data_IF_859974652715
#
_entry.id   IF_859974652715
#
_cell.length_a   1.000
_cell.length_b   1.000
_cell.length_c   1.000
_cell.angle_alpha   90.00
_cell.angle_beta   90.00
_cell.angle_gamma   90.00
#
_symmetry.space_group_name_H-M   'P 1'
#
loop_
_entity.id
_entity.type
_entity.pdbx_description
1 polymer ?
#
# COMPACT_ATOMS: atom_id res chain seq x y z
N UNK A 1 -17.64 3.43 13.47
CA UNK A 1 -18.32 2.42 13.07
C UNK A 1 -17.64 1.16 12.88
N UNK A 2 -17.58 -0.09 13.61
CA UNK A 2 -17.18 -1.10 13.12
C UNK A 2 -17.53 -1.85 11.98
N UNK A 3 -16.42 -1.49 10.98
CA UNK A 3 -16.12 -1.86 9.27
C UNK A 3 -16.15 -3.57 9.29
N UNK A 4 -15.38 -3.86 10.03
CA UNK A 4 -15.24 -5.59 9.69
C UNK A 4 -16.69 -5.95 9.95
N UNK A 5 -17.86 -5.57 10.16
CA UNK A 5 -19.04 -6.50 9.91
C UNK A 5 -19.99 -5.99 9.01
N UNK A 6 -19.58 -4.69 8.37
CA UNK A 6 -19.88 -3.84 7.41
C UNK A 6 -20.15 -5.01 6.08
N UNK A 7 -21.79 -5.15 5.75
CA UNK A 7 -21.50 -6.27 4.43
C UNK A 7 -20.86 -5.56 3.05
N UNK A 8 -20.63 -4.19 2.80
CA UNK A 8 -19.81 -3.94 1.81
C UNK A 8 -18.42 -3.84 2.10
N UNK A 9 -17.67 -3.39 3.05
CA UNK A 9 -16.51 -3.19 3.52
C UNK A 9 -15.85 -3.85 4.62
N UNK A 10 -16.36 -5.14 4.84
CA UNK A 10 -16.40 -6.56 5.84
C UNK A 10 -14.98 -7.35 5.41
N UNK A 11 -14.89 -7.43 3.73
CA UNK A 11 -13.80 -8.11 3.54
C UNK A 11 -12.20 -7.77 3.69
N UNK A 12 -12.86 -6.37 2.67
CA UNK A 12 -11.49 -5.55 2.78
C UNK A 12 -10.73 -4.98 4.35
N UNK A 13 -11.93 -4.45 5.32
CA UNK A 13 -12.20 -4.27 6.33
C UNK A 13 -10.61 -5.04 7.21
N UNK A 14 -11.32 -6.24 7.29
CA UNK A 14 -10.77 -7.76 7.28
C UNK A 14 -8.93 -8.06 7.45
N UNK A 15 -8.90 -7.16 6.14
CA UNK A 15 -7.59 -7.55 5.68
C UNK A 15 -6.60 -6.23 5.61
N UNK A 16 -7.00 -5.47 6.83
CA UNK A 16 -6.56 -4.21 6.99
C UNK A 16 -5.97 -4.77 9.01
N UNK A 17 -7.07 -5.36 9.40
CA UNK A 17 -6.80 -5.38 10.96
C UNK A 17 -5.84 -5.57 11.53
N UNK A 18 -4.78 -6.22 10.84
CA UNK A 18 -3.67 -6.91 11.30
C UNK A 18 -2.44 -6.39 10.60
N UNK A 19 -2.23 -5.07 10.44
CA UNK A 19 -1.46 -4.96 8.97
C UNK A 19 -0.70 -3.53 9.59
N UNK A 20 0.66 -3.00 9.56
CA UNK A 20 1.29 -2.03 10.25
C UNK A 20 1.47 -1.31 8.92
N UNK A 21 1.23 0.34 8.81
CA UNK A 21 1.56 1.53 8.34
C UNK A 21 2.92 1.12 8.28
N UNK A 22 3.87 1.39 6.68
CA UNK A 22 5.10 1.62 6.33
C UNK A 22 5.35 2.93 6.11
N UNK A 23 4.08 3.57 4.97
CA UNK A 23 4.57 4.85 4.56
C UNK A 23 2.95 5.61 4.36
N UNK A 24 2.93 6.68 4.45
CA UNK A 24 1.59 7.54 3.98
C UNK A 24 2.14 8.72 3.31
N UNK A 25 1.67 8.76 2.33
CA UNK A 25 1.72 10.17 1.81
C UNK A 25 0.30 11.10 1.45
N UNK A 26 -0.33 11.98 0.42
CA UNK A 26 -1.45 12.70 0.37
C UNK A 26 -1.96 12.19 -0.42
N UNK A 27 -2.10 10.84 -1.08
CA UNK A 27 -2.87 10.21 -2.00
C UNK A 27 -2.80 7.95 -1.55
N UNK A 28 -1.47 7.86 -1.51
CA UNK A 28 -0.66 6.78 -1.40
C UNK A 28 -1.19 6.15 0.62
N UNK A 29 -0.94 4.98 0.68
CA UNK A 29 -0.72 4.36 1.93
C UNK A 29 -0.11 2.71 1.81
N UNK A 30 1.17 2.65 2.22
CA UNK A 30 1.82 1.69 2.27
C UNK A 30 1.55 1.21 3.60
N UNK A 31 1.13 -0.13 3.30
CA UNK A 31 0.99 -0.58 4.25
C UNK A 31 1.87 -2.22 4.64
N UNK A 32 2.20 -3.00 5.51
CA UNK A 32 2.74 -4.37 5.63
C UNK A 32 2.00 -5.43 6.29
N UNK A 33 2.16 -6.54 5.61
CA UNK A 33 0.98 -7.64 5.83
C UNK A 33 1.84 -8.21 6.72
N UNK A 34 1.12 -9.66 7.66
CA UNK A 34 1.88 -11.06 8.07
C UNK A 34 1.75 -12.00 6.87
N UNK A 35 0.49 -12.21 5.95
CA UNK A 35 0.27 -12.98 5.01
C UNK A 35 1.00 -12.41 3.63
N UNK A 36 1.65 -13.38 2.66
CA UNK A 36 1.79 -12.85 1.18
C UNK A 36 0.25 -12.94 0.61
N UNK A 37 -0.63 -13.79 0.81
CA UNK A 37 -1.57 -14.17 -0.09
C UNK A 37 -2.32 -12.59 0.07
N UNK A 38 -2.38 -11.88 1.45
CA UNK A 38 -3.17 -10.36 1.72
C UNK A 38 -2.66 -9.67 1.15
N UNK A 39 -1.27 -9.70 0.97
CA UNK A 39 -0.59 -8.60 0.25
C UNK A 39 -0.96 -8.84 -1.08
N UNK A 40 -0.99 -9.71 -2.22
CA UNK A 40 -1.67 -10.09 -3.21
C UNK A 40 -3.07 -9.64 -3.54
N UNK A 41 -3.87 -9.68 -2.36
CA UNK A 41 -5.31 -9.48 -2.60
C UNK A 41 -5.70 -7.65 -2.34
N UNK A 42 -4.68 -7.29 -1.45
CA UNK A 42 -5.03 -5.21 -1.41
C UNK A 42 -4.54 -5.03 -2.76
N UNK A 43 -3.20 -5.86 -2.79
CA UNK A 43 -2.47 -4.95 -4.48
C UNK A 43 -3.32 -5.35 -5.67
N UNK A 44 -4.87 -6.11 -5.46
CA UNK A 44 -5.13 -6.37 -7.17
C UNK A 44 -6.04 -4.78 -7.37
N UNK A 45 -6.08 -4.40 -8.15
CA UNK A 45 -6.39 -2.81 -8.74
C UNK A 45 -7.94 -3.13 -8.65
N UNK A 46 -8.75 -3.78 -9.10
CA UNK A 46 -10.35 -4.02 -8.81
C UNK A 46 -10.44 -3.74 -7.71
N UNK A 47 -9.77 -4.43 -6.41
CA UNK A 47 -10.62 -4.02 -5.12
C UNK A 47 -10.33 -2.93 -5.05
N UNK A 48 -9.00 -1.97 -5.08
CA UNK A 48 -8.69 -0.16 -4.71
C UNK A 48 -9.83 0.56 -4.82
N UNK A 49 -11.01 0.05 -5.69
CA UNK A 49 -12.00 1.29 -5.55
C UNK A 49 -12.67 0.94 -3.80
N UNK A 50 -12.66 -0.19 -3.36
CA UNK A 50 -13.89 -0.02 -2.07
C UNK A 50 -12.35 -0.08 -1.09
N UNK A 51 -11.42 -0.64 -1.12
CA UNK A 51 -10.44 0.48 -0.31
C UNK A 51 -10.01 1.33 -0.22
N UNK A 52 -10.20 2.09 -1.07
CA UNK A 52 -10.35 3.80 -1.42
C UNK A 52 -11.29 4.75 -0.32
N UNK A 53 -12.95 3.95 -0.86
CA UNK A 53 -13.74 4.34 -0.55
C UNK A 53 -13.67 4.34 1.16
N UNK A 54 -13.40 3.15 1.51
CA UNK A 54 -13.51 2.71 3.32
C UNK A 54 -12.34 3.36 3.82
N UNK A 55 -11.14 3.88 3.55
CA UNK A 55 -9.92 4.81 3.56
C UNK A 55 -10.77 6.25 3.27
N UNK A 56 -11.45 6.74 2.65
CA UNK A 56 -12.45 7.48 2.71
C UNK A 56 -13.40 8.02 3.64
N UNK A 57 -13.91 6.66 3.91
CA UNK A 57 -14.55 6.72 5.35
C UNK A 57 -14.47 7.19 6.71
N UNK A 58 -12.70 6.17 6.85
CA UNK A 58 -12.28 6.35 7.96
C UNK A 58 -11.49 7.95 7.98
N UNK A 59 -10.34 8.37 6.85
CA UNK A 59 -9.14 9.73 7.11
C UNK A 59 -10.13 10.44 6.57
N UNK A 60 -11.59 10.94 5.79
CA UNK A 60 -11.54 11.84 5.25
C UNK A 60 -10.67 12.09 3.85
N UNK A 61 -10.58 11.26 3.28
CA UNK A 61 -9.25 11.37 2.47
C UNK A 61 -9.30 10.39 1.27
N UNK A 62 -8.98 10.36 -0.05
CA UNK A 62 -9.22 9.40 -1.10
C UNK A 62 -7.69 9.06 -1.05
N UNK A 63 -7.47 7.84 -0.22
CA UNK A 63 -6.10 7.05 -0.18
C UNK A 63 -6.30 5.40 -1.67
N UNK A 64 -5.00 5.65 -2.08
CA UNK A 64 -4.81 4.26 -2.79
C UNK A 64 -4.07 3.09 -1.91
N UNK A 65 -4.56 1.70 -1.45
CA UNK A 65 -3.78 0.80 -0.64
C UNK A 65 -2.96 0.12 -1.52
N UNK A 66 -1.43 0.19 -1.19
CA UNK A 66 -0.84 -0.78 -1.52
C UNK A 66 0.32 -1.73 -0.24
N UNK A 67 0.36 -3.21 0.00
CA UNK A 67 0.93 -3.66 0.53
C UNK A 67 2.46 -4.42 -0.27
N UNK A 68 2.91 -4.75 1.38
CA UNK A 68 3.97 -5.38 1.16
C UNK A 68 4.10 -6.66 2.49
N UNK A 69 4.41 -7.28 1.67
CA UNK A 69 4.94 -8.29 2.59
C UNK A 69 6.28 -8.29 3.48
N UNK A 70 6.49 -9.10 4.24
CA UNK A 70 7.31 -8.88 5.68
C UNK A 70 8.90 -9.45 4.89
N UNK A 71 8.91 -10.41 4.32
CA UNK A 71 10.66 -10.33 3.41
C UNK A 71 10.25 -8.90 2.40
N UNK A 72 9.52 -8.82 1.74
CA UNK A 72 9.87 -7.21 0.75
C UNK A 72 9.88 -6.00 1.52
N UNK A 73 9.35 -6.03 2.63
CA UNK A 73 9.99 -4.80 3.57
C UNK A 73 10.99 -4.89 4.42
N UNK A 74 11.49 -6.12 4.86
CA UNK A 74 13.19 -6.15 5.54
C UNK A 74 14.08 -5.83 4.11
N UNK A 75 13.88 -6.38 3.36
CA UNK A 75 14.51 -6.03 2.17
C UNK A 75 14.88 -4.83 1.65
N UNK A 76 13.96 -3.96 1.33
CA UNK A 76 13.62 -2.58 1.25
C UNK A 76 14.27 -1.89 2.35
N UNK A 77 14.18 -2.43 3.89
CA UNK A 77 14.83 -1.69 4.71
C UNK A 77 16.04 -1.85 4.73
N UNK A 78 16.89 -2.93 4.35
CA UNK A 78 18.32 -3.52 4.51
C UNK A 78 18.44 -2.56 2.91
N UNK A 79 18.30 -2.33 2.09
CA UNK A 79 18.94 -1.46 0.89
C UNK A 79 18.76 -0.39 1.02
N UNK A 80 17.99 0.29 1.91
CA UNK A 80 17.81 1.92 2.51
C UNK A 80 18.87 1.82 3.15
N UNK A 81 19.17 0.93 4.41
CA UNK A 81 20.46 1.00 5.54
C UNK A 81 21.44 1.22 5.14
N UNK A 82 21.78 0.83 3.70
CA UNK A 82 23.09 -0.23 3.00
C UNK A 82 23.55 1.11 2.72
N UNK A 83 22.53 1.49 1.82
CA UNK A 83 22.57 3.02 0.65
C UNK A 83 22.81 4.16 1.39
N UNK A 84 21.91 4.33 2.84
CA UNK A 84 22.27 5.42 3.76
C UNK A 84 23.64 5.51 3.76
N UNK A 85 24.38 4.24 4.51
CA UNK A 85 25.49 4.44 5.22
C UNK A 85 26.88 4.69 4.30
N UNK A 86 26.78 4.83 3.05
CA UNK A 86 27.20 4.96 1.96
C UNK A 86 27.30 6.47 0.99
N UNK A 87 26.07 6.76 1.79
CA UNK A 87 25.37 8.20 0.98
C UNK A 87 25.31 7.96 -0.66
N UNK A 88 24.91 7.02 -0.56
CA UNK A 88 24.13 6.42 -2.26
C UNK A 88 22.78 6.47 -2.17
N UNK A 89 21.99 7.27 -1.38
CA UNK A 89 20.53 7.08 -1.15
C UNK A 89 20.60 7.51 -3.01
N UNK A 90 19.44 7.42 -3.46
CA UNK A 90 18.44 8.09 -4.45
C UNK A 90 18.47 9.32 -4.39
N UNK A 91 19.19 10.62 -5.09
CA UNK A 91 18.23 11.73 -5.10
C UNK A 91 16.66 11.71 -5.96
N UNK A 92 15.98 12.91 -5.77
CA UNK A 92 14.77 12.52 -6.39
C UNK A 92 14.90 13.13 -7.63
N UNK A 93 15.83 13.38 -8.60
CA UNK A 93 16.51 13.10 -9.92
C UNK A 93 16.28 11.78 -10.44
N UNK A 94 16.65 11.06 -9.67
CA UNK A 94 17.35 9.74 -10.18
C UNK A 94 16.25 8.47 -9.78
N UNK A 95 15.11 9.09 -9.54
CA UNK A 95 13.84 8.53 -9.55
C UNK A 95 12.89 8.76 -10.91
N UNK A 96 12.75 8.02 -11.63
CA UNK A 96 12.23 7.70 -12.86
C UNK A 96 10.94 8.12 -12.89
N UNK A 97 9.78 8.60 -12.56
CA UNK A 97 8.90 8.70 -12.85
C UNK A 97 8.36 7.51 -13.81
N UNK A 98 7.56 6.21 -12.90
CA UNK A 98 7.06 5.12 -13.93
C UNK A 98 5.74 6.15 -14.49
N UNK A 99 6.03 6.50 -15.64
CA UNK A 99 4.91 6.91 -16.51
C UNK A 99 3.80 5.98 -16.49
N UNK A 100 2.67 5.97 -15.50
CA UNK A 100 1.41 5.09 -15.80
C UNK A 100 1.10 4.66 -17.18
N UNK A 101 1.62 3.98 -17.85
CA UNK A 101 0.51 3.39 -18.95
C UNK A 101 -1.04 3.37 -18.50
N UNK A 102 -1.91 4.28 -18.80
CA UNK A 102 -3.21 3.98 -19.07
C UNK A 102 -3.64 3.02 -20.18
N UNK A 103 -3.31 1.65 -20.27
CA UNK A 103 -3.63 0.58 -21.00
C UNK A 103 -4.98 0.44 -21.12
N UNK A 104 -5.74 1.11 -22.25
CA UNK A 104 -7.35 0.78 -22.35
C UNK A 104 -7.78 -1.18 -22.78
N UNK A 105 -7.91 -1.83 -21.83
CA UNK A 105 -7.83 -2.98 -22.30
C UNK A 105 -9.30 -3.18 -23.41
N UNK A 106 -8.65 -3.00 -24.71
CA UNK A 106 -9.95 -3.33 -25.42
C UNK A 106 -11.17 -4.78 -25.39
#
# INVERSE_FOLDING_TARGET
ENFVDDPTYGEVARLLIDTTIFALTKKEIIIVTNFDNDAKKINVEKNQSLFSDLLKNISKKKLFVYALNRSRYIDIKKSFLSLSQVNKLPKIEDIKKIDIQEEEIE
#
